data_IF_064774861512
#
_entry.id   IF_064774861512
#
_cell.length_a   1.000
_cell.length_b   1.000
_cell.length_c   1.000
_cell.angle_alpha   90.00
_cell.angle_beta   90.00
_cell.angle_gamma   90.00
#
_symmetry.space_group_name_H-M   'P 1'
#
loop_
_entity.id
_entity.type
_entity.pdbx_description
1 polymer ?
#
# COMPACT_ATOMS: atom_id res chain seq x y z
N UNK A 1 -21.23 -23.05 -88.09
CA UNK A 1 -21.97 -24.08 -86.25
C UNK A 1 -21.21 -22.44 -85.63
N UNK A 2 -22.07 -21.70 -85.07
CA UNK A 2 -21.46 -20.78 -84.28
C UNK A 2 -22.25 -21.37 -82.52
N UNK A 3 -21.64 -21.76 -81.77
CA UNK A 3 -22.16 -22.31 -80.36
C UNK A 3 -22.47 -21.07 -79.62
N UNK A 4 -24.06 -20.97 -79.29
CA UNK A 4 -24.01 -19.47 -78.26
C UNK A 4 -24.25 -20.41 -76.79
N UNK A 5 -22.84 -19.37 -76.05
CA UNK A 5 -22.49 -19.44 -74.70
C UNK A 5 -23.49 -19.11 -73.46
N UNK A 6 -24.61 -19.46 -73.15
CA UNK A 6 -25.12 -18.79 -72.11
C UNK A 6 -24.98 -18.47 -71.18
N UNK A 7 -24.77 -17.09 -70.73
CA UNK A 7 -24.05 -16.95 -69.04
C UNK A 7 -25.27 -17.15 -68.16
N UNK A 8 -25.03 -18.07 -67.11
CA UNK A 8 -25.67 -17.66 -66.23
C UNK A 8 -25.49 -16.90 -65.18
N UNK A 9 -26.59 -15.62 -64.87
CA UNK A 9 -25.88 -14.73 -63.71
C UNK A 9 -26.30 -15.99 -62.48
N UNK A 10 -25.32 -15.90 -61.50
CA UNK A 10 -25.62 -16.46 -60.30
C UNK A 10 -26.00 -15.46 -59.53
N UNK A 11 -27.09 -15.38 -58.77
CA UNK A 11 -27.74 -14.00 -58.34
C UNK A 11 -27.32 -14.62 -56.64
N UNK A 12 -25.94 -13.91 -56.09
CA UNK A 12 -26.04 -14.28 -54.75
C UNK A 12 -26.98 -13.74 -53.54
N UNK A 13 -27.42 -14.58 -53.36
CA UNK A 13 -28.57 -14.62 -52.16
C UNK A 13 -28.36 -13.39 -51.05
N UNK A 14 -28.57 -12.14 -51.05
CA UNK A 14 -28.66 -11.16 -49.66
C UNK A 14 -28.49 -11.54 -48.66
N UNK A 15 -27.28 -11.52 -48.00
CA UNK A 15 -27.50 -12.33 -45.96
C UNK A 15 -28.03 -10.87 -45.86
N UNK A 16 -29.19 -11.64 -44.92
CA UNK A 16 -29.96 -11.04 -44.15
C UNK A 16 -29.31 -10.47 -42.88
N UNK A 17 -28.84 -9.28 -42.76
CA UNK A 17 -27.96 -8.75 -41.61
C UNK A 17 -29.10 -8.96 -40.51
N UNK A 18 -28.08 -9.73 -39.12
CA UNK A 18 -29.27 -9.82 -38.18
C UNK A 18 -29.53 -8.70 -37.43
N UNK A 19 -30.87 -8.24 -37.73
CA UNK A 19 -31.28 -6.93 -36.94
C UNK A 19 -30.26 -7.09 -35.43
N UNK A 20 -30.00 -6.10 -34.85
CA UNK A 20 -29.43 -5.86 -33.43
C UNK A 20 -30.72 -6.30 -32.79
N UNK A 21 -30.77 -7.07 -32.42
CA UNK A 21 -31.83 -7.45 -31.35
C UNK A 21 -31.85 -6.68 -29.97
N UNK A 22 -32.80 -5.70 -30.37
CA UNK A 22 -32.94 -4.73 -29.13
C UNK A 22 -32.75 -5.47 -27.45
N UNK A 23 -31.29 -5.68 -26.85
CA UNK A 23 -31.16 -6.06 -25.42
C UNK A 23 -32.38 -5.03 -24.97
N UNK A 24 -33.75 -5.63 -24.83
CA UNK A 24 -34.59 -4.98 -24.06
C UNK A 24 -33.96 -5.33 -22.80
N UNK A 25 -33.38 -4.00 -22.15
CA UNK A 25 -32.88 -3.51 -20.60
C UNK A 25 -33.81 -4.25 -19.82
N UNK A 26 -33.75 -5.11 -19.71
CA UNK A 26 -34.05 -6.26 -18.44
C UNK A 26 -34.04 -5.38 -17.17
N UNK A 27 -35.48 -4.36 -16.95
CA UNK A 27 -35.00 -3.84 -15.73
C UNK A 27 -35.58 -4.78 -14.62
N UNK A 28 -33.92 -5.02 -14.43
CA UNK A 28 -33.40 -5.87 -12.88
C UNK A 28 -34.30 -5.93 -11.84
N UNK A 29 -35.61 -4.81 -11.84
CA UNK A 29 -35.86 -4.69 -10.63
C UNK A 29 -34.91 -4.08 -9.36
N UNK A 30 -35.56 -4.81 -8.27
CA UNK A 30 -34.57 -4.31 -7.25
C UNK A 30 -34.22 -5.72 -6.30
N UNK A 31 -33.77 -6.50 -7.70
CA UNK A 31 -33.35 -7.90 -7.25
C UNK A 31 -31.55 -7.58 -6.71
N UNK A 32 -31.09 -6.95 -7.71
CA UNK A 32 -29.18 -6.60 -7.78
C UNK A 32 -29.45 -6.16 -6.25
N UNK A 33 -30.52 -5.84 -6.16
CA UNK A 33 -29.88 -4.57 -4.58
C UNK A 33 -30.47 -5.55 -3.34
N UNK A 34 -30.50 -6.54 -3.86
CA UNK A 34 -31.47 -7.86 -2.34
C UNK A 34 -29.80 -8.73 -2.42
N UNK A 35 -29.08 -8.91 -3.27
CA UNK A 35 -27.80 -9.20 -3.49
C UNK A 35 -26.96 -8.30 -3.03
N UNK A 36 -26.76 -7.64 -3.04
CA UNK A 36 -25.47 -6.26 -2.80
C UNK A 36 -25.81 -5.78 -1.39
N UNK A 37 -27.26 -5.55 -0.57
CA UNK A 37 -27.95 -4.91 0.63
C UNK A 37 -26.69 -6.11 1.80
N UNK A 38 -26.93 -7.22 1.81
CA UNK A 38 -25.90 -8.02 2.98
C UNK A 38 -24.63 -7.35 3.23
N UNK A 39 -23.76 -7.38 1.71
CA UNK A 39 -22.43 -6.35 1.95
C UNK A 39 -22.71 -5.41 1.96
N UNK A 40 -23.47 -4.19 1.49
CA UNK A 40 -23.63 -2.61 1.95
C UNK A 40 -23.91 -2.69 3.23
N UNK A 41 -24.84 -3.75 4.07
CA UNK A 41 -25.40 -3.37 5.11
C UNK A 41 -24.00 -3.52 6.12
N UNK A 42 -23.12 -4.44 5.81
CA UNK A 42 -21.83 -5.36 6.43
C UNK A 42 -20.84 -3.54 7.07
N UNK A 43 -20.83 -3.43 6.04
CA UNK A 43 -20.11 -1.72 5.07
C UNK A 43 -20.67 -0.73 6.01
N UNK A 44 -21.63 -0.79 5.93
CA UNK A 44 -22.09 0.51 6.76
C UNK A 44 -22.18 0.28 8.49
N UNK A 45 -22.36 -0.49 9.13
CA UNK A 45 -22.00 -1.13 10.64
C UNK A 45 -21.11 -1.15 11.18
N UNK A 46 -20.14 -1.61 9.83
CA UNK A 46 -18.54 -1.51 10.47
C UNK A 46 -17.67 -1.05 10.02
N UNK A 47 -18.00 -0.14 8.84
CA UNK A 47 -17.16 0.71 8.89
C UNK A 47 -17.31 2.49 9.14
N UNK A 48 -18.50 2.56 7.98
CA UNK A 48 -19.08 3.64 8.37
C UNK A 48 -19.74 4.10 9.70
N UNK A 49 -20.07 3.78 10.37
CA UNK A 49 -20.99 3.61 11.92
C UNK A 49 -19.91 4.16 12.35
N UNK A 50 -18.59 3.34 12.82
CA UNK A 50 -17.67 3.96 13.62
C UNK A 50 -17.12 5.31 12.95
N UNK A 51 -16.89 5.70 11.96
CA UNK A 51 -16.55 6.99 11.49
C UNK A 51 -17.54 8.01 11.82
N UNK A 52 -18.51 7.80 11.99
CA UNK A 52 -19.35 8.81 11.89
C UNK A 52 -19.54 8.51 13.86
N UNK A 53 -19.69 7.67 14.65
CA UNK A 53 -19.22 7.81 16.40
C UNK A 53 -17.97 8.59 16.28
N UNK A 54 -17.08 7.88 15.70
CA UNK A 54 -15.93 9.07 15.55
C UNK A 54 -15.02 10.30 15.58
N UNK A 55 -16.51 10.89 14.43
CA UNK A 55 -16.63 12.24 13.89
C UNK A 55 -17.36 13.00 15.17
N UNK A 56 -18.43 12.05 14.90
CA UNK A 56 -19.60 12.94 16.92
C UNK A 56 -18.32 12.99 18.13
N UNK A 57 -17.51 11.81 18.39
CA UNK A 57 -16.57 12.02 19.38
C UNK A 57 -15.75 13.24 19.50
N UNK A 58 -14.89 13.18 18.45
CA UNK A 58 -13.85 14.24 17.75
C UNK A 58 -14.34 15.73 18.59
N UNK A 59 -15.66 16.13 18.55
CA UNK A 59 -16.15 17.56 19.07
C UNK A 59 -17.06 16.89 20.33
N UNK A 60 -16.56 16.19 21.10
CA UNK A 60 -16.58 15.73 22.98
C UNK A 60 -15.58 15.65 23.52
N UNK A 61 -15.69 16.29 24.63
CA UNK A 61 -14.87 15.58 26.13
C UNK A 61 -15.79 14.51 27.12
N UNK A 62 -14.63 13.90 27.09
CA UNK A 62 -15.15 12.74 27.91
C UNK A 62 -14.65 12.73 29.39
N UNK A 63 -15.77 13.05 30.07
CA UNK A 63 -15.66 12.70 31.33
C UNK A 63 -14.96 11.51 32.02
N UNK A 64 -14.71 11.53 33.33
CA UNK A 64 -13.27 10.78 33.73
C UNK A 64 -14.18 9.77 34.38
N UNK A 65 -15.19 9.66 34.77
CA UNK A 65 -16.85 8.49 35.40
C UNK A 65 -17.27 8.28 34.16
N UNK A 66 -17.03 8.65 32.52
CA UNK A 66 -17.75 8.14 31.63
C UNK A 66 -19.19 9.62 31.64
N UNK A 67 -19.52 9.33 30.10
CA UNK A 67 -20.64 10.49 29.75
C UNK A 67 -19.01 11.35 28.68
N UNK A 68 -20.19 12.00 28.00
CA UNK A 68 -19.73 13.18 27.10
C UNK A 68 -20.41 14.54 26.65
N UNK A 69 -19.68 15.53 26.88
CA UNK A 69 -20.08 16.89 26.84
C UNK A 69 -19.33 17.36 25.38
N UNK A 70 -20.64 18.16 25.13
CA UNK A 70 -20.18 18.88 23.66
C UNK A 70 -19.03 19.85 24.08
N UNK A 71 -17.91 19.82 23.53
CA UNK A 71 -16.54 20.68 23.41
C UNK A 71 -16.64 21.56 22.48
N UNK A 72 -17.36 21.35 21.10
CA UNK A 72 -17.41 21.93 20.04
C UNK A 72 -15.67 21.42 19.29
N UNK A 73 -14.99 22.80 18.70
CA UNK A 73 -14.19 22.16 17.99
C UNK A 73 -12.59 22.59 19.20
N UNK A 74 -12.48 22.55 20.50
CA UNK A 74 -11.49 22.64 21.74
C UNK A 74 -10.41 21.86 21.09
N UNK A 75 -10.79 20.07 20.79
CA UNK A 75 -9.86 19.49 20.74
C UNK A 75 -8.96 19.38 19.20
N UNK A 76 -9.65 19.78 18.70
CA UNK A 76 -8.80 20.77 17.27
C UNK A 76 -8.11 21.56 17.61
N UNK A 77 -8.39 22.65 17.84
CA UNK A 77 -7.37 24.04 18.70
C UNK A 77 -6.44 23.42 19.12
N UNK A 78 -6.78 22.12 20.29
CA UNK A 78 -5.95 21.75 21.29
C UNK A 78 -4.90 20.72 20.38
N UNK A 79 -5.12 19.86 19.12
CA UNK A 79 -4.45 18.87 18.34
C UNK A 79 -3.83 20.11 17.37
N UNK A 80 -4.03 21.05 17.41
CA UNK A 80 -2.93 21.80 16.18
C UNK A 80 -2.54 22.83 17.06
N UNK A 81 -2.52 23.01 18.46
CA UNK A 81 -0.71 23.77 19.23
C UNK A 81 -0.30 22.39 19.85
N UNK A 82 -0.35 20.69 19.39
CA UNK A 82 0.45 20.13 20.03
C UNK A 82 1.55 19.53 18.94
N UNK A 83 3.12 20.23 19.75
CA UNK A 83 4.19 19.51 18.86
C UNK A 83 3.85 18.42 18.74
N UNK A 84 3.45 17.12 19.03
CA UNK A 84 3.57 15.77 19.11
C UNK A 84 2.64 15.43 18.04
N UNK A 85 1.67 16.29 17.39
CA UNK A 85 1.02 15.69 16.43
C UNK A 85 2.19 16.56 15.01
N UNK A 86 2.81 17.44 15.30
CA UNK A 86 4.18 17.44 13.90
C UNK A 86 5.27 16.36 13.86
N UNK A 87 5.52 16.09 15.41
CA UNK A 87 6.82 15.04 15.05
C UNK A 87 6.06 13.51 14.78
N UNK A 88 5.30 13.76 15.33
CA UNK A 88 4.40 11.92 14.36
C UNK A 88 4.36 12.18 13.04
N UNK A 89 3.87 13.22 12.47
CA UNK A 89 3.26 13.30 11.19
C UNK A 89 4.88 13.30 10.77
N UNK A 90 5.87 13.90 11.02
CA UNK A 90 7.45 13.96 10.69
C UNK A 90 8.02 12.55 10.82
N UNK A 91 7.76 11.77 11.67
CA UNK A 91 7.95 10.42 11.54
C UNK A 91 7.28 9.43 10.56
N UNK A 92 6.18 9.53 10.83
CA UNK A 92 5.42 8.76 9.62
C UNK A 92 5.60 9.25 8.23
N UNK A 93 5.44 10.20 7.98
CA UNK A 93 6.46 10.86 6.27
C UNK A 93 7.46 9.93 6.65
N UNK A 94 8.83 10.33 7.18
CA UNK A 94 10.04 9.59 6.93
C UNK A 94 10.11 8.07 7.05
N UNK A 95 9.40 7.36 7.60
CA UNK A 95 9.06 6.15 7.66
C UNK A 95 8.21 5.79 5.79
N UNK A 96 7.20 6.69 5.66
CA UNK A 96 6.59 6.09 4.62
C UNK A 96 7.15 6.52 3.49
N UNK A 97 8.51 7.31 3.44
CA UNK A 97 9.09 7.90 2.35
C UNK A 97 10.50 6.78 1.84
N UNK A 98 10.62 6.21 3.27
CA UNK A 98 11.68 4.82 3.03
C UNK A 98 11.01 4.00 2.84
N UNK A 99 10.15 3.50 3.06
CA UNK A 99 8.80 1.90 3.15
C UNK A 99 8.74 2.05 1.08
N UNK A 100 8.78 3.39 0.66
CA UNK A 100 8.04 3.81 -0.69
C UNK A 100 9.74 3.59 -1.28
N UNK A 101 10.84 3.66 -1.23
CA UNK A 101 11.81 3.49 -1.62
C UNK A 101 12.15 1.70 -2.35
N UNK A 102 11.35 0.99 -1.67
CA UNK A 102 11.61 -0.26 -1.70
C UNK A 102 10.74 -0.85 -3.17
N UNK A 103 10.09 -0.06 -3.47
CA UNK A 103 9.15 -0.41 -4.64
C UNK A 103 10.05 -0.10 -6.05
N UNK A 104 10.62 0.54 -6.15
CA UNK A 104 11.78 0.46 -7.18
C UNK A 104 12.43 -1.25 -7.10
N UNK A 105 12.84 -1.01 -5.75
CA UNK A 105 13.30 -2.53 -5.61
C UNK A 105 12.31 -3.70 -5.63
N UNK A 106 11.15 -3.64 -5.65
CA UNK A 106 10.52 -4.67 -5.76
C UNK A 106 10.30 -4.91 -7.48
N UNK A 107 10.19 -3.77 -8.36
CA UNK A 107 9.94 -3.98 -9.43
C UNK A 107 10.85 -4.34 -10.06
N UNK A 108 12.40 -4.27 -9.68
CA UNK A 108 13.39 -4.57 -10.06
C UNK A 108 13.49 -6.26 -9.65
N UNK A 109 13.47 -6.67 -8.68
CA UNK A 109 13.09 -8.05 -8.00
C UNK A 109 12.16 -8.91 -9.12
N UNK A 110 10.89 -8.23 -8.81
CA UNK A 110 10.03 -8.88 -9.64
C UNK A 110 10.58 -8.88 -11.50
N UNK A 111 11.01 -8.50 -11.79
CA UNK A 111 11.19 -8.35 -13.30
C UNK A 111 12.48 -9.90 -13.22
N UNK A 112 13.14 -10.02 -12.26
CA UNK A 112 14.46 -10.95 -12.16
C UNK A 112 13.84 -12.05 -12.22
N UNK A 113 12.88 -11.96 -11.52
CA UNK A 113 12.25 -13.46 -11.14
C UNK A 113 11.45 -14.09 -11.86
N UNK A 114 10.97 -12.93 -13.05
CA UNK A 114 10.00 -13.21 -13.69
C UNK A 114 10.79 -13.59 -14.85
N UNK A 115 12.20 -13.43 -15.26
CA UNK A 115 12.86 -13.81 -16.55
C UNK A 115 12.69 -15.64 -16.78
N UNK A 116 12.29 -16.06 -17.72
CA UNK A 116 12.10 -17.40 -18.72
C UNK A 116 13.64 -17.99 -17.88
N UNK A 117 13.14 -19.33 -17.69
CA UNK A 117 14.78 -20.48 -17.26
C UNK A 117 15.41 -20.25 -16.08
N UNK A 118 14.69 -19.19 -15.21
CA UNK A 118 15.56 -19.01 -14.17
C UNK A 118 14.94 -19.97 -12.98
N UNK A 119 15.96 -20.72 -12.90
CA UNK A 119 16.27 -21.76 -11.73
C UNK A 119 15.75 -21.60 -9.91
N UNK A 120 14.82 -22.13 -9.50
CA UNK A 120 14.24 -21.76 -7.86
C UNK A 120 13.33 -20.59 -7.83
N UNK A 121 13.33 -20.29 -8.83
CA UNK A 121 12.02 -18.90 -9.29
C UNK A 121 11.18 -19.15 -7.95
N UNK A 122 10.37 -20.29 -7.64
CA UNK A 122 9.09 -20.67 -6.78
C UNK A 122 9.50 -20.50 -5.57
N UNK A 123 10.59 -20.88 -5.18
CA UNK A 123 11.28 -20.49 -3.81
C UNK A 123 12.05 -19.10 -3.38
N UNK A 124 12.27 -18.76 -4.73
CA UNK A 124 12.69 -17.10 -4.26
C UNK A 124 11.67 -16.13 -3.53
N UNK A 125 10.05 -16.70 -4.41
CA UNK A 125 8.91 -15.72 -4.66
C UNK A 125 8.53 -15.82 -3.21
N UNK A 126 8.53 -17.27 -2.30
CA UNK A 126 8.64 -17.74 -0.93
C UNK A 126 8.91 -17.05 -0.12
N UNK A 127 10.57 -17.12 -0.21
CA UNK A 127 11.07 -16.08 0.54
C UNK A 127 11.14 -14.69 1.09
N UNK A 128 10.31 -13.90 -0.60
CA UNK A 128 10.41 -12.52 -0.23
C UNK A 128 8.80 -12.53 0.24
N UNK A 129 8.55 -13.61 -0.39
CA UNK A 129 6.38 -13.47 0.51
C UNK A 129 6.63 -13.48 1.85
N UNK A 130 7.22 -14.10 2.55
CA UNK A 130 7.19 -14.68 4.35
C UNK A 130 7.22 -13.66 5.01
N UNK A 131 8.16 -13.34 4.84
CA UNK A 131 7.87 -11.81 5.89
C UNK A 131 6.45 -10.70 5.36
N UNK A 132 6.02 -10.80 4.68
CA UNK A 132 4.97 -10.36 4.55
C UNK A 132 3.46 -11.02 5.33
N UNK A 133 3.98 -12.29 5.24
CA UNK A 133 3.01 -13.26 6.40
C UNK A 133 2.78 -13.37 7.25
N UNK A 134 4.13 -13.17 7.55
CA UNK A 134 4.57 -13.16 9.02
C UNK A 134 4.13 -12.23 9.98
N UNK A 135 3.10 -12.69 11.50
CA UNK A 135 2.91 -11.65 12.22
C UNK A 135 3.72 -10.35 12.54
N UNK A 136 3.59 -9.48 12.80
CA UNK A 136 4.32 -8.18 12.81
C UNK A 136 5.29 -8.46 14.09
N UNK A 137 4.45 -9.36 15.13
CA UNK A 137 5.37 -9.31 16.59
C UNK A 137 6.28 -10.37 16.41
N UNK A 138 5.96 -11.12 15.76
CA UNK A 138 7.46 -12.52 15.60
C UNK A 138 8.85 -11.86 14.58
N UNK A 139 8.31 -10.97 13.48
CA UNK A 139 8.84 -10.28 12.75
C UNK A 139 9.92 -9.04 13.72
N UNK A 140 9.17 -8.34 14.28
CA UNK A 140 9.71 -7.77 15.28
C UNK A 140 10.87 -8.16 16.35
N UNK A 141 10.10 -9.77 17.12
CA UNK A 141 11.42 -9.79 17.89
C UNK A 141 12.73 -10.68 16.88
N UNK A 142 12.71 -11.01 16.19
CA UNK A 142 13.91 -11.71 15.09
C UNK A 142 14.02 -10.60 15.30
N UNK A 143 14.35 -9.12 14.83
CA UNK A 143 14.72 -7.72 14.63
C UNK A 143 15.26 -7.20 15.74
N UNK A 144 14.71 -7.61 17.07
CA UNK A 144 15.15 -6.94 18.08
C UNK A 144 16.51 -7.68 18.59
N UNK A 145 16.74 -8.93 17.95
CA UNK A 145 18.14 -9.36 18.08
C UNK A 145 19.10 -8.97 17.49
N UNK A 146 18.75 -8.91 15.77
CA UNK A 146 19.53 -8.53 14.69
C UNK A 146 20.10 -7.00 15.12
N UNK A 147 19.32 -6.26 15.72
CA UNK A 147 19.05 -4.70 15.95
C UNK A 147 20.21 -4.63 17.51
N UNK A 148 20.39 -5.74 18.26
CA UNK A 148 20.97 -5.41 19.56
C UNK A 148 22.26 -5.08 19.44
N UNK A 149 21.92 -3.85 20.43
CA UNK A 149 23.76 -3.39 20.40
C UNK A 149 24.90 -4.33 20.67
N UNK A 150 24.74 -4.92 21.60
CA UNK A 150 25.78 -5.71 22.30
C UNK A 150 26.24 -6.90 21.47
N UNK A 151 25.30 -7.94 20.95
CA UNK A 151 25.22 -9.13 20.29
C UNK A 151 24.84 -9.12 19.21
N UNK A 152 24.01 -8.29 18.56
CA UNK A 152 23.43 -8.27 17.54
C UNK A 152 24.39 -8.67 16.17
N UNK A 153 23.89 -9.44 15.11
CA UNK A 153 24.36 -9.72 14.08
C UNK A 153 25.16 -8.74 12.98
N UNK A 154 23.50 -7.62 13.02
CA UNK A 154 24.05 -6.18 12.04
C UNK A 154 25.06 -5.77 12.80
N UNK A 155 25.74 -5.68 13.85
CA UNK A 155 26.95 -4.80 15.09
C UNK A 155 27.99 -5.92 14.75
N UNK A 156 27.74 -6.85 15.04
CA UNK A 156 28.44 -7.61 14.55
C UNK A 156 29.38 -7.73 12.88
N UNK A 157 28.31 -7.41 12.24
CA UNK A 157 28.73 -7.28 10.95
C UNK A 157 29.84 -5.85 10.52
N UNK A 158 28.81 -5.16 11.09
CA UNK A 158 29.62 -3.59 10.89
C UNK A 158 31.27 -3.55 11.84
N UNK A 159 31.28 -4.27 12.80
CA UNK A 159 32.76 -4.13 13.52
C UNK A 159 33.89 -5.08 12.29
N UNK A 160 33.71 -6.01 11.59
CA UNK A 160 34.24 -6.83 10.55
C UNK A 160 34.66 -5.45 9.64
N UNK A 161 34.13 -4.47 9.36
CA UNK A 161 34.44 -3.19 8.31
C UNK A 161 35.22 -2.37 9.32
N UNK A 162 35.10 -2.19 10.59
CA UNK A 162 35.99 -1.16 11.48
C UNK A 162 34.59 -0.05 11.79
N UNK A 163 33.67 -0.37 11.58
CA UNK A 163 32.24 0.54 12.32
C UNK A 163 31.63 0.42 13.21
N UNK A 164 32.01 1.08 14.28
CA UNK A 164 30.94 0.96 15.51
C UNK A 164 29.48 1.06 15.40
N UNK A 165 28.67 0.41 15.23
CA UNK A 165 27.14 0.29 14.90
C UNK A 165 26.77 0.83 15.88
N UNK A 166 25.39 1.39 16.43
CA UNK A 166 24.51 2.06 16.80
C UNK A 166 23.77 1.63 17.88
N UNK A 167 23.31 1.88 18.84
CA UNK A 167 22.41 1.03 19.28
C UNK A 167 20.96 1.40 18.69
N UNK A 168 20.45 0.13 17.71
CA UNK A 168 19.72 0.99 16.65
C UNK A 168 18.08 1.02 17.29
N UNK A 169 17.61 0.64 18.23
CA UNK A 169 16.72 0.39 18.82
C UNK A 169 16.27 1.22 20.02
N UNK A 170 17.30 1.86 20.56
CA UNK A 170 17.40 2.86 21.52
C UNK A 170 18.24 4.66 21.65
N UNK A 171 18.66 4.12 20.19
CA UNK A 171 19.32 5.61 20.09
C UNK A 171 18.39 6.79 18.91
N UNK A 172 18.04 7.88 19.54
CA UNK A 172 17.11 8.23 18.59
C UNK A 172 17.44 8.77 17.32
N UNK A 173 16.30 8.62 16.20
CA UNK A 173 16.17 8.69 15.12
C UNK A 173 16.52 7.53 14.15
N UNK A 174 18.10 6.55 14.98
CA UNK A 174 18.11 5.06 14.71
C UNK A 174 16.87 4.10 14.69
N UNK A 175 16.13 4.32 15.89
CA UNK A 175 15.03 3.68 16.70
C UNK A 175 14.26 3.59 15.58
N UNK A 176 13.58 4.69 14.61
CA UNK A 176 12.78 5.13 13.69
C UNK A 176 13.53 4.46 12.30
N UNK A 177 14.79 4.92 12.20
CA UNK A 177 15.07 4.07 10.76
C UNK A 177 15.19 2.66 10.78
N UNK A 178 15.18 1.85 11.98
CA UNK A 178 15.18 0.74 12.53
C UNK A 178 13.90 -0.24 11.94
N UNK A 179 13.13 0.60 12.81
CA UNK A 179 11.29 0.39 11.98
C UNK A 179 11.44 0.61 10.85
N UNK A 180 11.83 1.62 9.98
CA UNK A 180 11.86 1.71 8.38
C UNK A 180 12.27 0.80 7.50
N UNK A 181 13.23 0.12 8.28
CA UNK A 181 14.30 -0.80 7.61
C UNK A 181 13.88 -2.29 7.34
N UNK A 182 12.85 -2.73 8.13
CA UNK A 182 11.65 -3.25 8.76
C UNK A 182 10.67 -3.53 8.25
N UNK A 183 10.12 -2.27 8.00
CA UNK A 183 8.57 -2.00 6.68
C UNK A 183 9.36 -2.06 6.09
N UNK A 184 10.51 -1.77 5.24
CA UNK A 184 10.24 -1.65 4.21
C UNK A 184 11.06 -3.19 3.46
N UNK A 185 11.57 -3.72 3.93
CA UNK A 185 11.96 -5.32 4.03
C UNK A 185 10.63 -6.05 3.82
N UNK A 186 9.81 -6.21 4.78
CA UNK A 186 8.20 -6.29 4.76
C UNK A 186 7.20 -6.36 3.82
N UNK A 187 7.44 -4.94 3.35
CA UNK A 187 6.43 -4.97 2.38
C UNK A 187 6.75 -5.28 0.99
N UNK A 188 8.52 -5.69 0.84
CA UNK A 188 8.93 -6.05 -0.47
C UNK A 188 7.80 -7.17 -1.20
N UNK A 189 7.54 -8.39 -0.39
CA UNK A 189 7.02 -9.06 -0.60
C UNK A 189 5.42 -9.23 -1.39
N UNK A 190 4.83 -8.09 -0.65
CA UNK A 190 3.31 -8.09 -1.24
C UNK A 190 3.44 -7.38 -2.41
N UNK A 191 4.77 -6.46 -2.92
CA UNK A 191 4.71 -5.63 -4.15
C UNK A 191 5.22 -6.39 -5.18
N UNK A 192 5.94 -7.44 -4.57
CA UNK A 192 6.83 -8.28 -5.79
C UNK A 192 5.60 -9.34 -6.63
N UNK A 193 4.38 -9.82 -5.45
CA UNK A 193 3.37 -10.13 -6.39
C UNK A 193 2.37 -9.72 -7.43
N UNK A 194 2.07 -8.51 -6.91
CA UNK A 194 1.25 -7.44 -7.72
C UNK A 194 1.95 -7.51 -8.56
N UNK A 195 3.16 -6.97 -8.84
CA UNK A 195 4.30 -6.79 -10.02
C UNK A 195 4.23 -7.90 -10.45
N UNK A 196 4.74 -8.74 -10.06
CA UNK A 196 4.72 -9.99 -10.82
C UNK A 196 3.47 -10.21 -11.47
N UNK A 197 2.07 -10.05 -11.23
CA UNK A 197 1.09 -9.95 -11.91
C UNK A 197 0.85 -9.18 -13.20
N UNK A 198 1.49 -8.58 -12.50
CA UNK A 198 1.69 -7.12 -13.89
C UNK A 198 2.27 -7.73 -15.12
N UNK A 199 3.70 -7.81 -14.77
CA UNK A 199 4.16 -8.36 -15.75
C UNK A 199 3.85 -9.51 -16.55
N UNK A 200 2.94 -10.33 -16.21
CA UNK A 200 2.43 -11.11 -17.09
C UNK A 200 2.21 -10.89 -18.08
N UNK A 201 0.86 -9.60 -17.84
CA UNK A 201 0.35 -9.13 -18.92
C UNK A 201 0.95 -8.34 -20.06
N UNK A 202 2.07 -8.66 -20.27
CA UNK A 202 2.63 -7.71 -20.73
C UNK A 202 3.30 -8.46 -22.16
N UNK A 203 2.97 -8.15 -23.14
CA UNK A 203 3.06 -8.73 -24.36
C UNK A 203 4.71 -9.43 -24.80
N UNK A 204 4.91 -10.82 -24.96
CA UNK A 204 6.28 -11.16 -25.09
C UNK A 204 6.62 -10.60 -26.43
N UNK A 205 5.64 -10.23 -27.43
CA UNK A 205 6.23 -9.87 -28.78
C UNK A 205 6.73 -8.03 -28.72
N UNK A 206 6.90 -7.62 -27.53
CA UNK A 206 7.47 -6.45 -27.46
C UNK A 206 8.83 -6.33 -26.86
N UNK A 207 8.89 -7.36 -26.02
CA UNK A 207 10.59 -7.75 -25.55
C UNK A 207 11.40 -8.57 -27.12
N UNK A 208 10.68 -9.33 -27.91
CA UNK A 208 11.19 -9.71 -29.15
C UNK A 208 11.76 -8.74 -29.96
N UNK A 209 10.48 -7.87 -29.87
CA UNK A 209 10.84 -6.31 -30.67
C UNK A 209 11.96 -5.59 -30.32
N UNK A 210 11.89 -5.41 -29.34
CA UNK A 210 12.96 -4.49 -28.44
C UNK A 210 14.67 -5.22 -28.50
N UNK A 211 14.34 -6.60 -28.69
CA UNK A 211 15.64 -7.22 -28.57
C UNK A 211 15.78 -7.11 -30.07
N UNK A 212 15.51 -7.36 -30.93
CA UNK A 212 15.62 -6.93 -32.70
C UNK A 212 16.09 -5.99 -32.93
N UNK A 213 15.54 -5.00 -32.03
CA UNK A 213 16.15 -3.75 -32.43
C UNK A 213 17.52 -3.52 -31.86
N UNK A 214 18.29 -4.60 -31.17
CA UNK A 214 19.58 -4.23 -30.39
C UNK A 214 19.19 -3.27 -28.81
N UNK A 215 18.40 -3.78 -28.32
CA UNK A 215 18.29 -2.89 -26.90
C UNK A 215 18.59 -4.28 -25.96
N UNK A 216 19.54 -3.29 -25.02
CA UNK A 216 20.40 -4.10 -23.81
C UNK A 216 19.07 -4.71 -22.94
N UNK A 217 19.69 -5.02 -22.07
CA UNK A 217 18.62 -5.93 -20.79
C UNK A 217 18.42 -4.64 -20.14
N UNK A 218 18.79 -3.86 -20.20
CA UNK A 218 18.99 -2.81 -19.08
C UNK A 218 17.59 -1.15 -19.71
N UNK A 219 18.13 -1.96 -21.22
CA UNK A 219 17.56 -0.79 -21.95
C UNK A 219 15.59 -1.21 -22.20
N UNK A 220 15.52 -2.45 -21.83
CA UNK A 220 14.46 -3.37 -22.38
C UNK A 220 13.62 -2.89 -20.91
N UNK A 221 14.35 -3.09 -20.17
CA UNK A 221 13.53 -2.74 -18.19
C UNK A 221 12.97 -1.63 -18.54
N UNK A 222 13.55 -0.71 -18.71
CA UNK A 222 13.31 1.13 -18.45
C UNK A 222 12.43 1.25 -19.78
N UNK A 223 12.58 0.69 -20.75
CA UNK A 223 11.60 1.67 -22.09
C UNK A 223 10.57 0.58 -22.10
N UNK A 224 10.43 -0.41 -21.75
CA UNK A 224 9.52 -1.63 -21.76
C UNK A 224 8.61 -1.90 -20.90
N UNK A 225 9.59 -2.72 -19.80
CA UNK A 225 9.01 -3.27 -18.42
C UNK A 225 8.43 -1.87 -17.54
N UNK A 226 9.30 -1.33 -17.24
CA UNK A 226 8.51 0.21 -16.43
C UNK A 226 7.60 0.60 -16.62
N UNK A 227 7.58 1.23 -18.02
CA UNK A 227 6.50 1.86 -18.19
C UNK A 227 5.07 1.41 -18.33
N UNK A 228 5.06 0.06 -18.86
CA UNK A 228 3.73 -0.71 -19.03
C UNK A 228 3.61 -1.69 -17.91
N UNK A 229 4.28 -1.47 -16.53
CA UNK A 229 4.25 -1.67 -15.04
C UNK A 229 3.57 -0.84 -14.84
N UNK A 230 3.42 0.60 -14.89
CA UNK A 230 3.13 1.48 -14.43
C UNK A 230 1.55 1.64 -13.47
N UNK A 231 0.54 0.61 -14.42
CA UNK A 231 -0.58 0.64 -13.64
C UNK A 231 -0.65 -0.26 -12.11
N UNK A 232 0.25 -1.32 -12.26
CA UNK A 232 0.40 -1.94 -11.19
C UNK A 232 1.46 -1.35 -10.30
N UNK A 233 2.34 -0.31 -10.52
CA UNK A 233 2.94 -0.03 -9.64
C UNK A 233 2.21 1.15 -9.16
N UNK A 234 1.18 1.53 -9.34
CA UNK A 234 0.61 3.14 -8.92
C UNK A 234 -0.06 2.05 -8.42
N UNK A 235 -0.58 1.25 -8.83
CA UNK A 235 -2.03 0.07 -7.53
C UNK A 235 -0.67 -0.03 -6.16
N UNK A 236 0.07 -0.66 -5.72
CA UNK A 236 1.17 -0.61 -5.22
C UNK A 236 1.67 0.59 -3.85
N UNK A 237 1.90 1.62 -5.49
CA UNK A 237 2.41 3.01 -4.31
C UNK A 237 1.06 3.26 -3.58
N UNK A 238 -0.28 3.60 -3.96
CA UNK A 238 -1.47 3.17 -2.87
C UNK A 238 -1.13 2.99 -1.82
N UNK A 239 -1.34 1.12 -2.11
CA UNK A 239 -1.66 0.42 -0.93
C UNK A 239 -1.11 0.63 -0.11
N UNK A 240 0.93 0.66 -0.23
CA UNK A 240 1.96 1.18 0.19
C UNK A 240 1.62 2.16 0.89
N UNK A 241 0.85 3.55 0.50
CA UNK A 241 1.30 4.73 1.00
C UNK A 241 0.12 4.52 2.49
N UNK A 242 -0.63 3.98 1.98
CA UNK A 242 -2.16 4.04 2.62
C UNK A 242 -1.63 2.78 4.22
N UNK A 243 -0.96 2.11 3.78
CA UNK A 243 -0.31 0.53 4.80
C UNK A 243 0.99 1.59 6.11
N UNK A 244 1.75 2.75 5.22
CA UNK A 244 2.54 3.08 5.84
C UNK A 244 2.08 4.31 6.91
N UNK A 245 1.30 4.87 6.71
CA UNK A 245 0.23 5.96 7.27
C UNK A 245 -0.35 5.37 8.58
N UNK A 246 -0.65 3.97 8.38
CA UNK A 246 -1.50 3.19 9.19
C UNK A 246 -0.24 2.28 10.29
N UNK A 247 0.92 2.70 10.32
CA UNK A 247 2.29 2.31 11.17
C UNK A 247 1.54 2.40 12.51
N UNK A 248 1.68 0.93 12.93
CA UNK A 248 1.50 0.99 14.71
C UNK A 248 1.91 -0.69 14.96
N UNK A 249 1.49 -1.64 14.42
CA UNK A 249 1.60 -2.62 15.14
C UNK A 249 3.62 -2.95 15.01
N UNK A 250 4.25 -2.54 14.38
CA UNK A 250 5.83 -2.91 14.04
C UNK A 250 6.16 -2.29 14.82
N UNK A 251 5.83 -1.08 15.05
CA UNK A 251 6.56 0.27 16.15
C UNK A 251 6.08 0.08 17.53
N UNK A 252 5.19 -0.64 17.72
CA UNK A 252 4.85 -1.04 19.22
C UNK A 252 5.94 -2.52 19.19
N UNK A 253 5.69 -3.31 18.33
CA UNK A 253 6.39 -4.53 18.63
C UNK A 253 7.70 -4.47 19.01
N UNK A 254 8.44 -3.69 18.14
CA UNK A 254 9.84 -3.45 17.46
C UNK A 254 10.87 -2.77 18.89
N UNK A 255 9.81 -1.57 19.36
CA UNK A 255 10.20 -0.72 20.60
C UNK A 255 10.17 -1.17 21.96
N UNK A 256 8.44 -1.50 21.98
CA UNK A 256 8.15 -1.49 23.26
C UNK A 256 7.71 -0.33 23.53
N UNK A 257 6.65 0.02 24.83
CA UNK A 257 5.73 0.95 25.31
C UNK A 257 6.36 1.38 26.27
N UNK A 258 8.21 0.14 26.95
CA UNK A 258 8.97 0.94 27.54
C UNK A 258 10.29 1.74 27.39
N UNK A 259 10.17 1.99 25.99
CA UNK A 259 11.07 2.05 25.56
C UNK A 259 11.59 3.82 25.74
N UNK A 260 13.11 4.52 26.50
CA UNK A 260 13.07 5.86 26.31
C UNK A 260 13.05 7.15 25.00
N UNK A 261 12.95 6.16 23.89
CA UNK A 261 13.17 6.62 22.28
C UNK A 261 12.03 7.04 21.63
N UNK A 262 11.03 5.99 22.62
CA UNK A 262 9.54 5.65 21.92
C UNK A 262 8.93 7.13 21.64
N UNK A 263 8.79 8.21 22.71
CA UNK A 263 8.04 9.77 22.55
C UNK A 263 8.72 10.57 21.16
N UNK A 264 10.00 10.31 20.62
CA UNK A 264 10.62 11.13 19.76
C UNK A 264 10.22 10.09 18.54
N UNK A 265 9.86 8.51 18.66
CA UNK A 265 9.49 8.33 17.61
C UNK A 265 8.28 7.23 17.05
N UNK A 266 7.04 8.32 17.75
CA UNK A 266 6.07 7.95 17.57
C UNK A 266 5.46 8.22 16.07
N UNK A 267 4.59 7.24 15.31
CA UNK A 267 3.89 7.50 14.51
C UNK A 267 2.09 8.15 14.78
N UNK A 268 1.56 8.40 13.76
CA UNK A 268 0.04 9.04 14.03
C UNK A 268 -0.75 8.11 14.71
N UNK A 269 -0.70 7.15 14.50
CA UNK A 269 -1.80 6.07 14.73
C UNK A 269 -1.32 5.86 16.25
N UNK A 270 0.18 5.83 16.40
CA UNK A 270 0.54 5.52 17.67
C UNK A 270 0.23 6.78 18.41
N UNK A 271 0.55 7.72 18.29
CA UNK A 271 -0.15 8.86 18.95
C UNK A 271 -1.48 8.78 19.39
N UNK A 272 -2.47 8.37 18.32
CA UNK A 272 -3.67 8.13 18.58
C UNK A 272 -3.73 6.84 19.42
N UNK A 273 -3.35 6.04 19.37
CA UNK A 273 -3.07 4.75 20.30
C UNK A 273 -3.14 5.34 22.01
N UNK A 274 -1.75 6.13 21.86
CA UNK A 274 -1.55 6.88 23.26
C UNK A 274 -2.12 8.13 23.97
N UNK A 275 -2.81 8.46 23.45
CA UNK A 275 -3.82 9.34 23.72
C UNK A 275 -5.57 8.64 24.25
N UNK A 276 -5.88 7.68 23.26
CA UNK A 276 -7.23 6.95 23.14
C UNK A 276 -7.28 5.87 24.49
N UNK A 277 -5.90 5.22 24.72
CA UNK A 277 -6.22 3.85 25.46
C UNK A 277 -5.13 4.36 26.75
N UNK A 278 -3.72 5.04 26.54
CA UNK A 278 -3.29 4.98 27.60
C UNK A 278 -3.78 6.42 28.51
N UNK A 279 -4.08 7.27 27.97
CA UNK A 279 -4.11 8.46 28.90
C UNK A 279 -5.96 9.16 28.85
N UNK A 280 -6.67 7.55 28.29
CA UNK A 280 -7.97 7.42 28.27
C UNK A 280 -8.74 9.02 27.98
N UNK A 281 -8.04 9.95 27.24
CA UNK A 281 -8.88 11.15 26.45
C UNK A 281 -9.37 10.33 25.21
N UNK A 282 -10.31 10.09 25.05
CA UNK A 282 -11.07 9.53 23.78
C UNK A 282 -11.63 11.13 22.71
N UNK A 283 -11.97 11.61 23.44
CA UNK A 283 -11.95 12.77 22.78
C UNK A 283 -11.40 13.60 22.15
N UNK A 284 -9.88 13.66 22.47
CA UNK A 284 -8.99 14.17 21.76
C UNK A 284 -8.62 13.02 20.84
N UNK A 285 -8.28 11.98 21.47
CA UNK A 285 -8.02 10.75 20.40
C UNK A 285 -8.89 10.82 19.26
N UNK A 286 -10.40 10.45 19.20
CA UNK A 286 -10.73 10.97 17.82
C UNK A 286 -10.73 11.83 17.04
N UNK A 287 -9.95 13.21 17.82
CA UNK A 287 -9.68 14.49 16.99
C UNK A 287 -8.44 13.95 16.12
N UNK A 288 -7.41 13.42 16.42
CA UNK A 288 -6.61 12.78 16.08
C UNK A 288 -6.77 12.04 14.90
N UNK A 289 -7.52 11.01 15.18
CA UNK A 289 -8.30 10.29 14.06
C UNK A 289 -9.00 10.46 13.28
N UNK A 290 -9.88 11.51 12.79
CA UNK A 290 -10.49 12.34 12.05
C UNK A 290 -9.20 12.89 11.13
N UNK A 291 -7.95 13.72 12.28
CA UNK A 291 -6.92 14.42 11.14
C UNK A 291 -6.07 13.23 10.57
N UNK A 292 -6.31 12.43 11.05
CA UNK A 292 -5.71 11.05 10.37
C UNK A 292 -6.14 10.60 9.14
N UNK A 293 -7.46 10.33 8.91
CA UNK A 293 -8.19 9.81 7.85
C UNK A 293 -8.14 11.02 6.70
N UNK A 294 -8.42 12.08 7.41
CA UNK A 294 -8.44 13.27 6.64
C UNK A 294 -7.09 13.40 5.58
N UNK A 295 -5.72 13.21 6.12
CA UNK A 295 -4.43 13.66 5.64
C UNK A 295 -3.81 11.97 4.43
N UNK A 296 -4.71 10.52 5.02
CA UNK A 296 -4.88 9.55 4.33
C UNK A 296 -5.39 9.73 2.66
N UNK A 297 -6.48 10.79 3.17
CA UNK A 297 -7.71 10.89 2.27
C UNK A 297 -7.25 11.72 0.91
N UNK A 298 -6.43 13.21 1.12
CA UNK A 298 -5.87 14.10 0.62
C UNK A 298 -4.48 13.27 -0.17
N UNK A 299 -4.02 12.99 0.58
CA UNK A 299 -2.84 12.11 -0.14
C UNK A 299 -3.45 11.28 -0.90
N UNK A 300 -4.35 10.09 -0.88
CA UNK A 300 -4.56 9.75 -1.83
C UNK A 300 -5.27 10.45 -3.23
N UNK A 301 -6.37 11.00 -2.75
CA UNK A 301 -6.82 11.85 -4.14
C UNK A 301 -5.63 12.17 -4.49
N UNK A 302 -4.58 13.07 -4.32
CA UNK A 302 -3.58 13.83 -4.66
C UNK A 302 -2.90 12.85 -5.68
N UNK A 303 -3.01 11.44 -5.05
CA UNK A 303 -2.10 10.23 -6.23
C UNK A 303 -2.62 10.18 -7.25
N UNK A 304 -3.92 10.15 -7.29
CA UNK A 304 -5.11 9.83 -8.26
C UNK A 304 -5.15 10.66 -9.35
N UNK A 305 -4.80 12.30 -8.84
CA UNK A 305 -4.94 13.10 -9.78
C UNK A 305 -3.36 13.04 -10.61
N UNK A 306 -2.63 12.52 -9.78
CA UNK A 306 -0.79 12.77 -10.46
C UNK A 306 -1.00 11.62 -11.10
N UNK A 307 -2.01 10.07 -10.71
CA UNK A 307 -1.92 8.83 -11.83
C UNK A 307 -2.39 9.82 -13.76
N UNK A 308 -2.91 10.30 -13.90
CA UNK A 308 -3.23 10.69 -15.16
C UNK A 308 -2.48 11.37 -16.16
N UNK A 309 -0.65 11.47 -15.57
CA UNK A 309 0.45 12.47 -16.30
C UNK A 309 1.21 11.31 -16.34
N UNK A 310 1.60 10.26 -15.93
CA UNK A 310 2.55 9.39 -15.89
C UNK A 310 2.35 7.35 -15.56
N UNK A 311 0.71 7.24 -15.22
CA UNK A 311 0.43 5.84 -15.84
C UNK A 311 -0.11 5.72 -17.06
N UNK A 312 0.79 4.69 -18.09
CA UNK A 312 0.07 4.61 -19.16
C UNK A 312 -0.94 2.96 -19.19
N UNK A 313 -2.15 3.05 -19.31
CA UNK A 313 -3.62 2.87 -19.77
C UNK A 313 -3.78 2.10 -20.94
N UNK A 314 -2.68 2.24 -22.12
CA UNK A 314 -2.53 1.97 -23.33
C UNK A 314 -1.95 0.72 -23.95
#
# INVERSE_FOLDING_TARGET
MTTSMTRVRLTRPKASRPRPGGAAARRDGYWPWLFVLPLLGGVALFYLWPILQTAYFSFTEWGVFGGSTWNGLDNYARLFADPSLYSALGNTLFYTFIVLLGIPIAVYLASLLNTPGLRFASFYRVLFFLPYVAMPTAVAMVWRVIFNGDFGILNYLLSLVGIDGPYWTSTPGFALLAVAIVGLWSSLGFAMIILAAGLKNIPPELYEAAELDGATPWRRFMSVTVPLLTPSIFFVLIITTISSFQLFDLLYALLGSSNPVLPKSLSLVYFFYSQGFVNNDKGYASAIAMVILLIIGVVTILQFRFQKTWVNND
#
